data_IF_100402415134
#
_entry.id   IF_100402415134
#
_cell.length_a   1.000
_cell.length_b   1.000
_cell.length_c   1.000
_cell.angle_alpha   90.00
_cell.angle_beta   90.00
_cell.angle_gamma   90.00
#
_symmetry.space_group_name_H-M   'P 1'
#
loop_
_entity.id
_entity.type
_entity.pdbx_description
1 polymer ?
#
# COMPACT_ATOMS: atom_id res chain seq x y z
N UNK A 1 -19.23 20.82 12.12
CA UNK A 1 -18.23 19.89 11.86
C UNK A 1 -17.84 18.86 12.47
N UNK A 2 -18.01 17.41 12.43
CA UNK A 2 -16.86 16.51 12.75
C UNK A 2 -15.78 16.02 12.08
N UNK A 3 -14.78 16.47 11.67
CA UNK A 3 -13.37 15.89 11.21
C UNK A 3 -12.92 15.18 12.11
N UNK A 4 -12.77 13.59 11.38
CA UNK A 4 -11.53 12.83 11.86
C UNK A 4 -10.63 12.13 10.64
N UNK A 5 -9.36 11.36 11.49
CA UNK A 5 -8.79 10.47 10.61
C UNK A 5 -9.24 9.19 10.76
N UNK A 6 -8.92 8.51 9.94
CA UNK A 6 -8.76 6.60 10.26
C UNK A 6 -7.52 6.47 9.85
N UNK A 7 -7.17 5.89 10.07
CA UNK A 7 -5.91 4.98 10.46
C UNK A 7 -5.54 3.66 10.68
N UNK A 8 -4.87 3.05 10.60
CA UNK A 8 -4.48 1.56 10.86
C UNK A 8 -5.13 0.49 10.50
N UNK A 9 -5.34 0.74 9.03
CA UNK A 9 -6.09 -0.24 7.88
C UNK A 9 -5.18 -1.38 7.59
N UNK A 10 -6.27 -2.25 7.69
CA UNK A 10 -5.42 -3.41 7.16
C UNK A 10 -4.28 -3.55 5.56
N UNK A 11 -3.38 -3.88 5.43
CA UNK A 11 -2.55 -3.71 4.17
C UNK A 11 -3.32 -4.39 3.16
N UNK A 12 -3.96 -5.79 3.14
CA UNK A 12 -4.60 -6.38 2.18
C UNK A 12 -6.13 -6.84 2.80
N UNK A 13 -6.72 -7.29 1.87
CA UNK A 13 -8.37 -7.74 1.94
C UNK A 13 -8.47 -9.07 1.32
N UNK A 14 -9.56 -10.07 1.87
CA UNK A 14 -9.69 -11.41 0.68
C UNK A 14 -10.08 -10.55 -0.93
N UNK A 15 -9.53 -11.39 -1.67
CA UNK A 15 -10.46 -11.13 -2.71
C UNK A 15 -11.62 -12.00 -2.96
N UNK A 16 -11.96 -13.56 -2.32
CA UNK A 16 -13.31 -13.89 -2.49
C UNK A 16 -12.72 -15.33 -3.09
N UNK A 17 -11.56 -15.46 -4.14
CA UNK A 17 -11.45 -16.39 -4.53
C UNK A 17 -9.95 -17.25 -3.81
N UNK A 18 -9.77 -16.45 -2.87
CA UNK A 18 -8.28 -17.43 -1.90
C UNK A 18 -7.24 -16.41 -1.98
N UNK A 19 -7.15 -15.32 -2.75
CA UNK A 19 -5.93 -14.68 -2.63
C UNK A 19 -6.49 -13.23 -1.88
N UNK A 20 -5.07 -12.65 -1.97
CA UNK A 20 -5.25 -11.33 -1.28
C UNK A 20 -5.01 -10.37 -2.42
N UNK A 21 -6.16 -9.11 -2.35
CA UNK A 21 -5.89 -7.77 -2.96
C UNK A 21 -5.56 -6.52 -2.32
N UNK A 22 -4.82 -5.40 -2.12
CA UNK A 22 -4.82 -4.32 -1.84
C UNK A 22 -6.00 -3.52 -1.48
N UNK A 23 -5.92 -3.21 0.09
CA UNK A 23 -7.05 -2.53 0.76
C UNK A 23 -7.18 -0.94 -0.25
N UNK A 24 -5.58 -0.68 -0.36
CA UNK A 24 -6.10 0.81 -0.72
C UNK A 24 -4.87 1.02 -2.33
N UNK A 25 -3.52 0.34 -2.34
CA UNK A 25 -2.89 0.24 -3.42
C UNK A 25 -1.74 -0.49 -3.38
N UNK A 26 -1.51 -1.04 -4.29
CA UNK A 26 -0.01 -1.88 -4.34
C UNK A 26 1.56 -1.23 -3.70
N UNK A 27 1.45 0.19 -3.82
CA UNK A 27 2.39 0.77 -3.30
C UNK A 27 2.57 1.27 -1.97
N UNK A 28 0.94 1.35 -0.92
CA UNK A 28 1.36 1.37 0.60
C UNK A 28 1.84 0.40 1.34
N UNK A 29 3.23 1.72 1.88
CA UNK A 29 4.50 0.86 2.74
C UNK A 29 3.05 -0.27 4.14
N UNK A 30 3.82 -1.11 4.24
CA UNK A 30 3.42 -1.89 5.47
C UNK A 30 3.88 -0.75 6.88
N UNK A 31 2.91 -0.58 8.24
CA UNK A 31 3.69 -0.12 9.30
C UNK A 31 4.82 -1.28 9.80
N UNK A 32 6.17 -0.73 10.12
CA UNK A 32 6.50 -1.77 11.33
C UNK A 32 6.90 -3.28 10.80
N UNK A 33 7.35 -3.50 9.49
CA UNK A 33 7.20 -4.89 9.19
C UNK A 33 8.18 -4.68 8.14
N UNK A 34 9.03 -5.62 8.34
CA UNK A 34 10.06 -6.10 7.30
C UNK A 34 9.55 -6.98 6.56
N UNK A 35 10.20 -7.21 4.69
CA UNK A 35 9.60 -8.02 3.65
C UNK A 35 9.32 -9.51 4.28
N UNK A 36 10.54 -9.96 5.31
CA UNK A 36 10.15 -11.01 5.40
C UNK A 36 9.03 -11.76 6.89
N UNK A 37 8.68 -10.65 7.53
CA UNK A 37 7.79 -10.42 8.11
C UNK A 37 6.29 -10.34 7.32
N UNK A 38 6.05 -9.28 6.62
CA UNK A 38 5.24 -9.47 6.04
C UNK A 38 4.76 -10.16 4.95
N UNK A 39 5.56 -11.66 4.30
CA UNK A 39 5.31 -12.62 3.88
C UNK A 39 4.78 -13.90 4.19
N UNK A 40 5.45 -13.83 5.75
CA UNK A 40 5.35 -14.13 6.51
C UNK A 40 3.34 -14.08 7.45
N UNK A 41 3.15 -13.59 7.52
CA UNK A 41 1.85 -13.08 7.56
C UNK A 41 1.38 -11.83 6.91
N UNK A 42 0.93 -12.12 6.20
CA UNK A 42 -0.13 -11.17 5.39
C UNK A 42 -1.22 -10.49 5.78
N UNK A 43 -1.68 -11.08 6.39
CA UNK A 43 -3.26 -11.18 6.60
C UNK A 43 -3.51 -9.87 8.04
N UNK A 44 -2.28 -9.96 8.84
CA UNK A 44 -1.58 -9.27 9.74
C UNK A 44 -1.31 -8.05 9.86
N UNK A 45 -1.09 -7.08 8.61
CA UNK A 45 0.28 -6.27 7.71
C UNK A 45 -1.22 -5.34 8.43
N UNK A 46 -0.72 -4.08 8.67
CA UNK A 46 -1.51 -2.97 8.99
C UNK A 46 -0.66 -1.86 7.90
N UNK A 47 -1.71 -1.11 7.42
CA UNK A 47 -0.74 -0.32 6.15
C UNK A 47 -0.61 0.98 6.79
N UNK A 48 0.53 1.72 6.66
CA UNK A 48 0.63 2.72 6.83
C UNK A 48 -0.12 3.91 6.10
N UNK A 49 -1.39 3.36 6.39
CA UNK A 49 -2.18 4.46 5.43
C UNK A 49 -3.23 5.22 6.06
N UNK A 50 -3.63 5.90 5.75
CA UNK A 50 -4.78 7.32 6.66
C UNK A 50 -6.01 7.74 5.72
N UNK A 51 -6.84 8.05 6.40
CA UNK A 51 -8.03 8.72 5.35
C UNK A 51 -8.73 9.53 5.99
N UNK A 52 -8.82 11.11 5.63
CA UNK A 52 -9.98 11.97 5.98
C UNK A 52 -11.18 11.94 6.12
N UNK A 53 -12.26 12.13 6.71
CA UNK A 53 -13.05 12.00 7.25
C UNK A 53 -13.97 12.84 7.91
N UNK A 54 -14.85 13.60 7.20
CA UNK A 54 -15.92 14.75 7.57
C UNK A 54 -17.22 14.39 7.28
N UNK A 55 -17.69 14.26 8.54
CA UNK A 55 -19.12 14.24 8.65
C UNK A 55 -19.66 12.93 8.18
N UNK A 56 -18.95 11.96 7.84
CA UNK A 56 -19.38 10.41 7.73
C UNK A 56 -18.79 10.33 5.91
N UNK A 57 -18.23 11.31 5.47
CA UNK A 57 -17.94 11.46 4.05
C UNK A 57 -15.91 11.47 3.95
N UNK A 58 -15.44 10.60 3.57
CA UNK A 58 -14.02 10.62 2.92
C UNK A 58 -14.19 11.45 1.74
N UNK A 59 -13.09 12.61 2.45
CA UNK A 59 -12.60 13.63 1.25
C UNK A 59 -11.23 13.84 1.41
N UNK A 60 -10.36 12.85 1.72
CA UNK A 60 -9.30 12.52 0.92
C UNK A 60 -8.53 11.35 1.91
N UNK A 61 -7.36 10.58 1.37
CA UNK A 61 -6.57 9.99 1.79
C UNK A 61 -5.41 9.77 1.06
N UNK A 62 -4.35 9.27 1.46
CA UNK A 62 -3.24 8.84 1.50
C UNK A 62 -2.15 7.60 2.36
N UNK A 63 -1.26 7.29 1.99
CA UNK A 63 -0.40 6.50 2.71
C UNK A 63 1.64 6.75 2.24
N UNK A 64 1.71 6.35 3.32
CA UNK A 64 3.10 6.42 2.91
C UNK A 64 3.74 5.08 2.26
N UNK A 65 4.81 5.52 1.14
CA UNK A 65 4.90 4.84 -0.13
C UNK A 65 6.22 3.71 0.22
N UNK A 66 6.09 2.59 -0.56
CA UNK A 66 7.30 1.49 -0.13
C UNK A 66 8.74 2.03 -1.34
N UNK A 67 9.61 2.63 -0.50
CA UNK A 67 10.53 2.92 -1.45
C UNK A 67 12.21 2.20 -1.63
N UNK A 68 11.51 0.83 -1.29
CA UNK A 68 12.53 -0.43 -1.36
C UNK A 68 11.76 -1.28 -2.27
N UNK A 69 12.78 -1.64 -2.89
CA UNK A 69 11.97 -2.30 -4.15
C UNK A 69 12.10 -4.23 -3.24
N UNK A 70 12.82 -4.45 -2.39
CA UNK A 70 12.59 -5.90 -1.95
C UNK A 70 10.97 -5.78 -1.25
N UNK A 71 10.84 -4.49 -0.53
CA UNK A 71 9.66 -4.79 -0.20
C UNK A 71 8.25 -4.65 -1.11
N UNK A 72 8.68 -3.92 -2.16
CA UNK A 72 7.53 -3.72 -3.42
C UNK A 72 7.36 -5.31 -3.93
N UNK A 73 8.44 -5.50 -4.29
CA UNK A 73 8.59 -6.98 -4.83
C UNK A 73 7.86 -7.97 -4.28
N UNK A 74 7.92 -7.71 -2.71
CA UNK A 74 7.04 -8.82 -2.10
C UNK A 74 6.04 -8.57 -1.96
N UNK A 75 5.38 -7.43 -1.31
CA UNK A 75 4.09 -6.88 -1.93
C UNK A 75 3.30 -7.37 -3.44
N UNK A 76 3.95 -7.46 -4.61
CA UNK A 76 3.61 -8.02 -5.64
C UNK A 76 3.36 -9.37 -5.31
N UNK A 77 4.48 -9.95 -5.02
CA UNK A 77 4.26 -11.33 -4.61
C UNK A 77 2.77 -11.89 -3.56
N UNK A 78 2.46 -11.34 -3.14
CA UNK A 78 1.53 -11.68 -1.93
C UNK A 78 0.47 -11.42 -2.79
N UNK A 79 0.02 -9.94 -3.82
CA UNK A 79 -1.07 -9.95 -5.03
C UNK A 79 -1.16 -10.71 -5.60
N UNK A 80 -0.25 -12.17 -5.88
CA UNK A 80 -0.08 -13.20 -6.86
C UNK A 80 0.29 -12.71 -8.55
N UNK A 81 1.25 -11.35 -8.32
CA UNK A 81 1.86 -10.60 -9.78
C UNK A 81 3.32 -11.68 -9.88
N UNK A 82 3.07 -12.23 -10.55
CA UNK A 82 4.64 -13.02 -10.78
C UNK A 82 5.31 -12.40 -11.41
N UNK A 83 7.10 -12.23 -11.37
CA UNK A 83 8.54 -11.51 -11.76
C UNK A 83 8.05 -11.30 -12.93
N UNK A 84 7.57 -12.08 -13.73
CA UNK A 84 7.67 -11.28 -15.59
C UNK A 84 6.87 -10.36 -15.30
N UNK A 85 5.84 -10.03 -14.82
CA UNK A 85 4.11 -9.37 -14.96
C UNK A 85 5.04 -8.28 -13.86
N UNK A 86 5.68 -8.37 -12.52
CA UNK A 86 6.32 -7.35 -12.35
C UNK A 86 6.96 -6.33 -12.95
N UNK A 87 7.70 -7.33 -13.62
CA UNK A 87 9.28 -6.32 -14.53
C UNK A 87 8.56 -5.47 -15.91
N UNK A 88 7.39 -6.50 -16.30
CA UNK A 88 6.69 -5.66 -17.32
C UNK A 88 6.15 -4.22 -17.34
N UNK A 89 4.98 -4.60 -16.20
CA UNK A 89 4.30 -3.38 -15.56
C UNK A 89 5.09 -2.72 -14.88
N UNK A 90 6.00 -2.76 -14.13
CA UNK A 90 6.49 -2.07 -13.17
C UNK A 90 8.01 -1.71 -13.04
N UNK A 91 8.17 -2.57 -14.09
CA UNK A 91 9.99 -2.35 -14.51
C UNK A 91 10.22 -1.00 -14.11
N UNK A 92 9.93 -0.04 -14.70
CA UNK A 92 10.51 1.50 -14.19
C UNK A 92 10.41 1.75 -12.92
N UNK A 93 9.20 1.51 -12.04
CA UNK A 93 9.34 1.53 -10.82
C UNK A 93 10.45 1.12 -9.60
N UNK A 94 10.57 -0.12 -10.20
CA UNK A 94 11.25 -1.38 -9.37
C UNK A 94 13.01 -0.79 -9.75
N UNK A 95 13.22 -0.02 -11.09
CA UNK A 95 14.28 0.18 -11.47
C UNK A 95 14.96 1.53 -10.83
N UNK A 96 13.43 2.56 -10.84
CA UNK A 96 13.77 4.01 -10.16
C UNK A 96 14.07 3.50 -8.20
N UNK A 97 13.58 2.38 -7.91
CA UNK A 97 13.72 2.20 -6.07
C UNK A 97 15.32 1.74 -6.01
N UNK A 98 16.00 1.42 -7.26
CA UNK A 98 17.55 0.95 -6.72
C UNK A 98 18.56 2.31 -6.62
N UNK A 99 17.83 3.49 -7.13
CA UNK A 99 18.93 4.71 -7.48
C UNK A 99 19.13 5.39 -5.75
N UNK A 100 18.02 4.64 -4.91
CA UNK A 100 18.45 5.95 -3.63
C UNK A 100 16.70 6.58 -3.27
N UNK A 101 15.89 6.13 -3.97
CA UNK A 101 14.75 6.94 -3.69
C UNK A 101 14.05 6.84 -2.00
N UNK A 102 14.39 7.89 -2.37
CA UNK A 102 13.71 8.56 -0.32
C UNK A 102 12.34 8.08 0.16
N UNK A 103 12.24 8.00 1.51
CA UNK A 103 10.92 7.65 2.05
C UNK A 103 10.20 9.24 1.78
N UNK A 104 9.01 8.48 1.34
CA UNK A 104 7.89 9.58 0.81
C UNK A 104 6.45 9.26 1.23
N UNK A 105 5.63 10.17 1.50
CA UNK A 105 4.50 9.87 1.35
C UNK A 105 3.65 10.84 0.71
N UNK A 106 2.16 10.59 0.82
CA UNK A 106 1.24 11.45 -0.14
C UNK A 106 0.07 11.32 0.17
N UNK A 107 -0.59 12.02 0.51
CA UNK A 107 -2.65 12.53 -0.15
C UNK A 107 -2.86 12.99 -1.09
N UNK A 108 -4.50 12.49 -1.30
CA UNK A 108 -4.92 13.42 -2.38
C UNK A 108 -6.40 13.50 -1.93
N UNK A 109 -6.86 14.84 -1.92
CA UNK A 109 -8.26 15.31 -1.73
C UNK A 109 -9.42 15.09 -2.66
N UNK A 110 -10.46 14.51 -2.54
CA UNK A 110 -11.39 13.82 -3.58
C UNK A 110 -12.23 15.59 -3.39
N UNK A 111 -11.69 16.72 -4.49
CA UNK A 111 -11.98 17.24 -4.91
C UNK A 111 -13.79 18.12 -5.27
N UNK A 112 -14.38 16.62 -4.97
CA UNK A 112 -15.73 17.10 -5.54
C UNK A 112 -17.02 16.06 -4.69
N UNK A 113 -17.29 16.84 -3.51
CA UNK A 113 -18.75 16.03 -3.17
C UNK A 113 -20.18 16.93 -3.65
#
# INVERSE_FOLDING_TARGET
>A
MAPLWVIDFPMFEDDGEGGLTAMHHPFTSPKDMTADELKAAPEEAVANAYDMVINGYEVGGGSVRIHRGEMQQTVFGILGINEQEQREKFGFLLDALKYGTPPHAGLAFVLTV
#
